data_IF_420223207004
#
_entry.id   IF_420223207004
#
_cell.length_a   1.000
_cell.length_b   1.000
_cell.length_c   1.000
_cell.angle_alpha   90.00
_cell.angle_beta   90.00
_cell.angle_gamma   90.00
#
_symmetry.space_group_name_H-M   'P 1'
#
loop_
_entity.id
_entity.type
_entity.pdbx_description
1 polymer ?
#
# COMPACT_ATOMS: atom_id res chain seq x y z
N UNK A 1 -7.39 6.48 8.21
CA UNK A 1 -6.41 5.26 7.58
C UNK A 1 -5.05 4.95 8.39
N UNK A 2 -4.51 4.09 8.40
CA UNK A 2 -3.71 3.90 9.22
C UNK A 2 -2.52 2.71 8.36
N UNK A 3 -1.65 1.99 9.04
CA UNK A 3 -1.02 0.69 8.38
C UNK A 3 0.58 0.95 7.91
N UNK A 4 0.98 0.45 7.29
CA UNK A 4 2.45 0.54 6.61
C UNK A 4 2.41 1.38 5.33
N UNK A 5 1.45 1.23 4.39
CA UNK A 5 1.02 2.40 3.11
C UNK A 5 0.68 3.55 3.46
N UNK A 6 1.22 4.11 2.40
CA UNK A 6 1.41 5.81 2.33
C UNK A 6 0.59 6.32 1.19
N UNK A 7 -0.30 7.05 1.77
CA UNK A 7 -1.42 7.38 0.04
C UNK A 7 -0.93 8.57 -0.45
N UNK A 8 -0.85 7.78 -1.96
CA UNK A 8 -0.36 8.81 -3.21
C UNK A 8 1.17 8.11 -3.57
N UNK A 9 1.82 7.46 -2.68
CA UNK A 9 3.37 6.39 -2.67
C UNK A 9 2.81 5.21 -3.67
N UNK A 10 2.16 4.47 -1.92
CA UNK A 10 1.48 3.14 -2.27
C UNK A 10 0.16 2.92 -2.74
N UNK A 11 -0.34 3.74 -2.87
CA UNK A 11 -1.87 3.52 -3.32
C UNK A 11 -2.65 5.31 -3.86
N UNK A 12 -3.65 4.93 -4.55
CA UNK A 12 -4.54 5.87 -4.07
C UNK A 12 -5.78 6.04 -3.95
N UNK A 13 -6.94 6.75 -3.52
CA UNK A 13 -8.11 6.18 -3.28
C UNK A 13 -8.76 7.46 -3.66
N UNK A 14 -9.98 6.56 -4.19
CA UNK A 14 -10.96 7.04 -4.74
C UNK A 14 -12.23 6.36 -3.86
N UNK A 15 -13.94 7.60 -3.70
CA UNK A 15 -15.24 7.60 -3.49
C UNK A 15 -15.01 8.22 -2.24
N UNK A 16 -13.99 8.74 -1.22
CA UNK A 16 -14.11 9.90 -0.64
C UNK A 16 -14.44 11.14 -0.89
N UNK A 17 -15.09 11.57 0.11
CA UNK A 17 -15.84 12.54 -0.03
C UNK A 17 -15.08 13.88 0.52
N UNK A 18 -14.40 13.79 1.11
CA UNK A 18 -13.53 14.89 1.62
C UNK A 18 -11.95 13.86 2.01
N UNK A 19 -10.99 13.80 1.99
CA UNK A 19 -9.97 13.37 2.51
C UNK A 19 -8.65 14.67 2.63
N UNK A 20 -8.30 14.83 4.10
CA UNK A 20 -7.27 15.30 4.54
C UNK A 20 -6.29 14.62 5.35
N UNK A 21 -4.76 14.42 4.72
CA UNK A 21 -4.44 13.34 5.14
C UNK A 21 -4.46 11.86 4.87
N UNK A 22 -5.24 11.32 6.22
CA UNK A 22 -5.47 10.01 6.45
C UNK A 22 -6.67 9.99 7.14
N UNK A 23 -7.53 11.13 6.94
CA UNK A 23 -8.96 11.10 7.86
C UNK A 23 -9.55 12.02 6.36
N UNK A 24 -10.77 11.62 6.32
CA UNK A 24 -12.10 11.87 5.40
C UNK A 24 -13.38 11.56 5.63
N UNK A 25 -14.46 11.56 4.78
CA UNK A 25 -15.61 11.20 4.84
C UNK A 25 -15.66 10.89 3.59
N UNK A 26 -16.96 9.67 4.13
CA UNK A 26 -17.32 9.52 2.83
C UNK A 26 -19.43 9.62 2.22
N UNK A 27 -19.49 9.51 1.50
CA UNK A 27 -21.78 10.19 1.75
C UNK A 27 -22.55 9.10 1.54
N UNK A 28 -23.26 8.10 2.40
CA UNK A 28 -24.46 7.51 1.58
C UNK A 28 -25.27 8.35 0.98
N UNK A 29 -25.43 8.16 -0.37
CA UNK A 29 -26.91 8.62 -1.44
C UNK A 29 -28.10 8.83 -0.45
N UNK A 30 -29.21 9.27 -0.80
CA UNK A 30 -30.32 8.96 0.08
C UNK A 30 -31.01 7.26 -0.69
N UNK A 31 -31.50 6.62 0.37
CA UNK A 31 -31.92 5.10 0.12
C UNK A 31 -30.56 4.46 -0.09
N UNK A 32 -29.31 4.56 0.02
CA UNK A 32 -28.59 3.46 -0.13
C UNK A 32 -27.97 3.24 1.17
N UNK A 33 -27.46 1.49 1.80
CA UNK A 33 -27.41 1.07 2.87
C UNK A 33 -25.70 0.97 2.58
N UNK A 34 -25.17 1.10 1.02
CA UNK A 34 -23.92 1.18 1.22
C UNK A 34 -22.99 2.23 0.34
N UNK A 35 -21.83 2.35 0.76
CA UNK A 35 -20.70 3.28 0.10
C UNK A 35 -19.71 2.77 -0.23
N UNK A 36 -18.71 2.91 -1.17
CA UNK A 36 -17.48 2.64 -1.42
C UNK A 36 -16.49 3.46 -1.42
N UNK A 37 -15.08 2.98 -0.48
CA UNK A 37 -13.97 3.60 -1.05
C UNK A 37 -12.84 2.58 -1.68
N UNK A 38 -12.17 2.89 -2.14
CA UNK A 38 -11.86 2.21 -3.49
C UNK A 38 -10.28 2.49 -3.06
N UNK A 39 -9.23 1.29 -2.69
CA UNK A 39 -7.97 1.72 -2.69
C UNK A 39 -7.58 1.13 -3.61
N UNK A 40 -6.52 1.94 -4.88
CA UNK A 40 -5.82 1.28 -6.11
C UNK A 40 -4.45 1.16 -5.79
N UNK A 41 -3.68 0.36 -5.53
CA UNK A 41 -1.88 0.04 -5.19
C UNK A 41 -1.88 1.13 -6.79
N UNK A 42 -0.39 1.61 -5.90
CA UNK A 42 0.39 2.25 -7.62
C UNK A 42 1.64 1.30 -7.51
N UNK A 43 1.29 1.22 -9.38
CA UNK A 43 2.27 0.24 -9.72
C UNK A 43 3.90 0.69 -9.78
N UNK A 44 4.98 0.28 -9.47
CA UNK A 44 6.38 0.68 -10.17
C UNK A 44 7.48 -0.58 -10.27
N UNK A 45 8.38 -0.34 -10.13
CA UNK A 45 9.78 -1.60 -10.53
C UNK A 45 10.95 -1.69 -9.43
N UNK A 46 9.98 -0.65 -8.19
CA UNK A 46 11.13 -1.14 -6.95
C UNK A 46 10.57 -1.89 -5.86
N UNK A 47 11.51 -2.89 -5.56
CA UNK A 47 11.24 -4.19 -4.59
C UNK A 47 10.64 -3.39 -3.62
N UNK A 48 9.51 -3.85 -3.10
CA UNK A 48 9.25 -3.17 -1.61
C UNK A 48 8.18 -4.33 -0.99
N UNK A 49 8.47 -4.75 0.41
CA UNK A 49 7.63 -5.15 1.45
C UNK A 49 6.10 -5.09 1.24
N UNK A 50 5.66 -6.28 1.55
CA UNK A 50 4.14 -5.97 1.42
C UNK A 50 3.70 -4.92 2.35
N UNK A 51 2.79 -4.42 2.10
CA UNK A 51 2.60 -3.05 2.55
C UNK A 51 0.53 -3.20 3.48
N UNK A 52 0.71 -2.30 4.22
CA UNK A 52 -0.83 -2.25 4.91
C UNK A 52 -1.56 -1.73 4.54
N UNK A 53 -3.02 -1.59 4.39
CA UNK A 53 -3.94 -0.49 4.99
C UNK A 53 -5.12 -0.64 5.46
N UNK A 54 -5.04 0.06 6.49
CA UNK A 54 -6.46 -0.40 7.46
C UNK A 54 -7.14 1.24 7.26
N UNK A 55 -8.58 0.75 7.11
CA UNK A 55 -9.51 1.62 7.08
C UNK A 55 -10.06 1.65 8.43
N UNK A 56 -10.77 2.74 9.03
CA UNK A 56 -11.30 2.53 9.78
C UNK A 56 -12.70 2.99 10.33
N UNK A 57 -14.10 3.32 9.92
CA UNK A 57 -14.50 3.97 10.59
C UNK A 57 -14.99 4.49 11.95
N UNK A 58 -15.06 6.03 11.75
CA UNK A 58 -15.37 7.08 13.62
C UNK A 58 -16.98 6.90 13.61
N UNK A 59 -17.52 6.70 14.72
CA UNK A 59 -18.78 7.11 15.26
C UNK A 59 -19.10 8.70 15.05
N UNK A 60 -20.63 8.99 14.74
CA UNK A 60 -20.90 9.81 14.38
C UNK A 60 -21.91 10.46 15.39
N UNK A 61 -22.55 11.40 15.82
CA UNK A 61 -23.31 11.85 16.39
C UNK A 61 -24.73 11.53 16.28
N UNK A 62 -24.91 10.69 14.91
CA UNK A 62 -26.28 10.66 13.82
C UNK A 62 -26.08 9.19 13.46
N UNK A 63 -25.06 8.27 14.22
CA UNK A 63 -24.92 6.99 13.64
C UNK A 63 -24.04 6.46 15.00
N UNK A 64 -24.19 4.97 15.35
CA UNK A 64 -23.63 4.40 15.85
C UNK A 64 -23.11 2.98 15.10
N UNK A 65 -21.56 2.95 15.24
CA UNK A 65 -21.24 1.62 14.37
C UNK A 65 -21.67 0.42 15.32
N UNK A 66 -21.57 -0.97 13.76
CA UNK A 66 -21.82 -2.17 14.27
C UNK A 66 -20.27 -3.01 13.91
N UNK A 67 -20.17 -3.80 15.32
CA UNK A 67 -18.35 -4.65 14.58
C UNK A 67 -18.95 -5.57 13.44
N UNK A 68 -17.82 -5.37 12.71
CA UNK A 68 -16.34 -5.03 12.28
C UNK A 68 -16.54 -3.34 11.84
N UNK A 69 -15.83 -2.86 13.01
CA UNK A 69 -15.34 -1.15 12.61
C UNK A 69 -13.95 -0.74 11.62
N UNK A 70 -13.76 -1.77 10.94
CA UNK A 70 -12.61 -1.41 10.03
C UNK A 70 -12.44 -2.66 9.45
N UNK A 71 -11.37 -2.44 7.96
CA UNK A 71 -11.68 -2.82 6.96
C UNK A 71 -9.83 -3.11 6.68
N UNK A 72 -8.70 -4.25 6.50
CA UNK A 72 -7.81 -4.22 5.96
C UNK A 72 -7.49 -5.10 5.05
N UNK A 73 -6.11 -4.11 4.21
CA UNK A 73 -6.26 -5.06 3.07
C UNK A 73 -4.64 -4.69 2.87
N UNK A 74 -3.75 -5.93 2.21
CA UNK A 74 -2.58 -5.93 1.84
C UNK A 74 -2.18 -5.70 0.59
N UNK A 75 -1.14 -4.76 0.24
CA UNK A 75 -0.93 -4.46 -1.05
C UNK A 75 0.55 -5.67 -1.11
N UNK A 76 0.43 -6.62 -1.89
CA UNK A 76 1.83 -7.64 -2.10
C UNK A 76 2.35 -6.77 -3.48
N UNK A 77 3.55 -7.11 -2.83
CA UNK A 77 4.61 -6.75 -4.07
C UNK A 77 4.96 -8.02 -5.00
N UNK A 78 4.71 -7.32 -6.42
CA UNK A 78 5.30 -8.41 -7.41
C UNK A 78 6.47 -8.33 -8.27
N UNK A 79 7.18 -7.12 -7.70
CA UNK A 79 8.50 -6.61 -8.38
C UNK A 79 9.70 -7.91 -8.04
N UNK A 80 10.67 -7.67 -8.85
CA UNK A 80 12.01 -8.60 -8.19
C UNK A 80 13.07 -7.50 -7.61
N UNK A 81 13.35 -8.41 -6.33
CA UNK A 81 14.78 -8.05 -5.32
C UNK A 81 15.66 -7.85 -6.80
N UNK A 82 16.00 -6.81 -6.88
CA UNK A 82 17.16 -6.28 -7.52
C UNK A 82 18.48 -7.51 -7.92
N UNK A 83 18.64 -8.40 -8.97
CA UNK A 83 19.39 -9.29 -8.64
C UNK A 83 21.03 -8.52 -9.20
N UNK A 84 21.75 -8.21 -8.05
CA UNK A 84 23.41 -8.12 -8.74
C UNK A 84 23.28 -9.38 -8.98
N UNK A 85 23.35 -9.15 -9.75
CA UNK A 85 23.95 -11.07 -10.66
C UNK A 85 25.25 -10.33 -10.47
N UNK A 86 26.40 -10.68 -9.87
CA UNK A 86 27.98 -10.51 -9.95
C UNK A 86 28.32 -11.41 -10.98
N UNK A 87 28.47 -11.14 -12.13
CA UNK A 87 28.75 -11.73 -13.22
C UNK A 87 30.25 -12.00 -12.64
N UNK A 88 30.63 -13.60 -12.17
CA UNK A 88 31.65 -14.48 -12.60
C UNK A 88 33.25 -13.48 -12.73
N UNK A 89 33.87 -12.97 -11.47
CA UNK A 89 35.03 -12.80 -11.17
C UNK A 89 35.35 -13.95 -11.40
N UNK A 90 35.26 -15.03 -11.36
CA UNK A 90 36.03 -16.11 -12.10
C UNK A 90 36.50 -16.34 -13.46
N UNK A 91 36.87 -15.14 -13.91
CA UNK A 91 37.48 -14.91 -15.07
C UNK A 91 39.06 -13.75 -14.94
N UNK A 92 39.55 -13.48 -14.20
CA UNK A 92 40.98 -13.40 -14.34
C UNK A 92 41.85 -14.25 -13.34
N UNK A 93 41.92 -15.56 -13.96
CA UNK A 93 43.32 -15.95 -13.14
C UNK A 93 44.48 -14.77 -13.65
N UNK A 94 44.76 -14.15 -12.67
CA UNK A 94 46.13 -13.32 -12.76
C UNK A 94 47.16 -14.22 -11.80
N UNK A 95 47.56 -14.82 -12.71
CA UNK A 95 49.29 -15.65 -12.03
C UNK A 95 50.32 -14.43 -11.69
N UNK A 96 50.05 -13.74 -10.55
CA UNK A 96 51.43 -13.41 -10.29
C UNK A 96 52.88 -14.68 -10.10
N UNK A 97 53.37 -14.20 -10.96
CA UNK A 97 54.78 -15.11 -10.82
C UNK A 97 55.75 -14.01 -10.06
N UNK A 98 56.72 -14.58 -8.83
CA UNK A 98 57.66 -13.92 -8.62
C UNK A 98 58.83 -14.54 -9.09
N UNK A 99 59.58 -13.31 -9.80
CA UNK A 99 60.87 -14.21 -9.78
C UNK A 99 61.46 -12.72 -9.43
#
# INVERSE_FOLDING_TARGET
LTGTAVISDDYTLSGATTLTGTTGTVIFPAGSLTTTLTVTPSDDQRFEPDKTVIVRIEPGAAYGIVYPANAKGVIVDDDATDRIYLPLLSKRRAIARWE
#
